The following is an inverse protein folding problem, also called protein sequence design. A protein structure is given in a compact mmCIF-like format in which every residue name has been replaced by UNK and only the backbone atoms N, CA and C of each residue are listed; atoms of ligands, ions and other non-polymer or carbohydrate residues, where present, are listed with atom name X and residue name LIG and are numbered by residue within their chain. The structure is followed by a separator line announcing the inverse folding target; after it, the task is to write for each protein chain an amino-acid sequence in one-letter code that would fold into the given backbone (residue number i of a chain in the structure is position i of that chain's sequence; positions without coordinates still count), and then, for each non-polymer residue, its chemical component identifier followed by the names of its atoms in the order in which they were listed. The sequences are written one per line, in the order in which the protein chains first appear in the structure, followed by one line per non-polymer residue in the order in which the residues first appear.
data_IF_867272332190
#
_entry.id   IF_867272332190
#
_cell.length_a   1.000
_cell.length_b   1.000
_cell.length_c   1.000
_cell.angle_alpha   90.00
_cell.angle_beta   90.00
_cell.angle_gamma   90.00
#
_symmetry.space_group_name_H-M   'P 1'
#
loop_
_entity.id
_entity.type
_entity.pdbx_description
1 polymer ?
#
# COMPACT_ATOMS: atom_id res chain seq x y z
N UNK A 1 49.60 -3.19 30.11
CA UNK A 1 50.66 -2.28 29.44
C UNK A 1 50.35 -3.30 27.97
N UNK A 2 49.87 -2.97 27.45
CA UNK A 2 48.80 -3.11 26.06
C UNK A 2 49.72 -2.60 24.65
N UNK A 3 50.62 -2.64 24.18
CA UNK A 3 50.74 -1.98 22.85
C UNK A 3 49.89 -2.19 21.71
N UNK A 4 49.49 -0.86 21.10
CA UNK A 4 48.77 -1.14 20.30
C UNK A 4 49.47 -1.16 18.49
N UNK A 5 49.32 -1.73 17.75
CA UNK A 5 49.70 -1.94 16.50
C UNK A 5 49.83 -0.81 15.79
N UNK A 6 50.53 -0.73 15.02
CA UNK A 6 51.05 0.57 14.01
C UNK A 6 50.11 0.45 12.44
N UNK A 7 49.51 1.34 12.11
CA UNK A 7 48.73 1.21 10.66
C UNK A 7 50.21 2.00 9.64
N UNK A 8 50.29 1.36 9.21
CA UNK A 8 51.11 1.28 7.42
C UNK A 8 50.19 1.79 6.94
N UNK A 9 50.64 3.35 6.68
CA UNK A 9 50.18 4.40 5.32
C UNK A 9 50.71 3.88 4.18
N UNK A 10 50.26 3.00 3.49
CA UNK A 10 49.82 3.25 1.97
C UNK A 10 50.44 4.28 1.29
N UNK A 11 51.18 4.76 0.83
CA UNK A 11 51.84 5.81 -0.46
C UNK A 11 51.31 5.52 -1.72
N UNK A 12 50.36 5.55 -2.35
CA UNK A 12 50.27 5.37 -3.68
C UNK A 12 50.95 6.40 -4.60
N UNK A 13 52.41 6.26 -5.38
CA UNK A 13 52.71 6.99 -5.90
C UNK A 13 51.37 7.98 -6.69
N UNK A 14 51.47 8.98 -7.26
CA UNK A 14 51.10 10.14 -7.79
C UNK A 14 51.06 9.88 -9.11
N UNK A 15 51.45 9.21 -9.80
CA UNK A 15 51.72 8.81 -11.47
C UNK A 15 50.79 8.49 -11.77
N UNK A 16 49.90 7.15 -11.17
CA UNK A 16 49.66 6.02 -11.80
C UNK A 16 47.84 6.41 -11.72
N UNK A 17 47.30 7.57 -10.75
CA UNK A 17 46.02 8.51 -10.92
C UNK A 17 45.52 8.86 -12.37
N UNK A 18 46.95 9.49 -12.75
CA UNK A 18 46.99 10.77 -13.87
C UNK A 18 46.47 10.06 -15.44
N UNK A 19 46.88 8.64 -15.35
CA UNK A 19 47.40 7.80 -16.71
C UNK A 19 45.71 7.15 -16.56
N UNK A 20 44.98 6.52 -15.70
CA UNK A 20 43.38 6.23 -15.54
C UNK A 20 42.63 6.77 -16.25
N UNK A 21 43.02 8.62 -15.55
CA UNK A 21 41.73 9.25 -16.00
C UNK A 21 41.53 9.68 -17.22
N UNK A 22 43.26 9.72 -18.08
CA UNK A 22 43.20 9.93 -19.30
C UNK A 22 42.65 8.64 -20.49
N UNK A 23 42.65 7.60 -20.33
CA UNK A 23 42.04 6.60 -20.47
C UNK A 23 40.50 6.21 -20.80
N UNK A 24 40.08 6.71 -20.03
CA UNK A 24 38.37 6.48 -19.85
C UNK A 24 37.97 7.73 -20.51
N UNK A 25 38.16 9.04 -20.97
CA UNK A 25 37.70 9.81 -21.89
C UNK A 25 38.06 9.62 -23.03
N UNK A 26 38.58 8.50 -23.70
CA UNK A 26 38.47 8.33 -25.22
C UNK A 26 37.25 6.97 -25.43
N UNK A 27 36.96 6.68 -24.85
CA UNK A 27 35.79 5.90 -24.37
C UNK A 27 34.35 5.93 -24.52
N UNK A 28 34.24 7.11 -24.96
CA UNK A 28 32.65 8.27 -24.70
C UNK A 28 32.26 8.54 -26.02
N UNK A 29 33.08 8.58 -26.82
CA UNK A 29 32.40 9.13 -28.72
C UNK A 29 32.21 8.10 -29.57
N UNK A 30 31.04 7.53 -29.36
CA UNK A 30 30.48 6.46 -29.94
C UNK A 30 29.31 6.17 -29.57
N UNK A 31 28.14 7.09 -30.14
CA UNK A 31 26.46 6.39 -30.19
C UNK A 31 25.73 7.55 -29.57
N UNK A 32 26.34 9.00 -30.95
CA UNK A 32 25.21 9.55 -31.14
C UNK A 32 24.12 9.18 -32.10
N UNK A 33 23.61 8.46 -32.19
CA UNK A 33 22.60 8.41 -33.82
C UNK A 33 21.26 9.08 -33.16
N UNK A 34 21.04 10.17 -33.71
CA UNK A 34 19.93 11.10 -33.60
C UNK A 34 18.82 10.40 -34.62
N UNK A 35 18.16 9.36 -33.51
CA UNK A 35 16.85 8.58 -33.96
C UNK A 35 15.72 10.21 -33.65
N UNK A 36 15.65 10.71 -34.50
CA UNK A 36 14.21 11.51 -35.10
C UNK A 36 12.98 10.81 -35.10
N UNK A 37 12.46 10.21 -34.34
CA UNK A 37 10.87 10.18 -34.19
C UNK A 37 10.52 11.47 -33.25
N UNK A 38 9.58 11.81 -34.02
CA UNK A 38 8.85 13.03 -33.61
C UNK A 38 7.90 12.34 -32.98
N UNK A 39 7.99 12.10 -31.33
CA UNK A 39 7.27 12.09 -30.07
C UNK A 39 6.58 13.38 -30.54
N UNK A 40 5.25 13.24 -31.02
CA UNK A 40 4.71 14.46 -30.33
C UNK A 40 4.12 14.28 -29.05
N UNK A 41 4.57 14.89 -28.12
CA UNK A 41 4.92 15.16 -26.63
C UNK A 41 3.31 16.52 -26.54
N UNK A 42 2.10 15.97 -27.96
CA UNK A 42 0.52 16.73 -27.28
C UNK A 42 1.18 16.63 -25.07
N UNK A 43 0.83 18.08 -25.10
CA UNK A 43 0.95 18.53 -23.52
C UNK A 43 -0.58 18.16 -23.02
N UNK A 44 -0.67 16.75 -23.12
CA UNK A 44 -2.24 16.90 -22.41
C UNK A 44 -2.09 17.24 -21.05
N UNK A 45 -2.58 17.95 -20.69
CA UNK A 45 -3.36 18.03 -19.15
C UNK A 45 -3.37 16.34 -18.61
N UNK A 46 -2.69 16.65 -17.48
CA UNK A 46 -2.51 15.38 -17.16
C UNK A 46 -4.06 14.71 -16.64
N UNK A 47 -4.38 13.66 -18.15
CA UNK A 47 -5.52 12.91 -17.50
C UNK A 47 -5.97 12.40 -16.61
N UNK A 48 -7.14 12.78 -15.83
CA UNK A 48 -7.57 11.91 -14.44
C UNK A 48 -6.66 10.73 -14.55
N UNK A 49 -5.65 9.85 -14.25
CA UNK A 49 -5.21 8.81 -13.86
C UNK A 49 -6.15 8.05 -12.98
N UNK A 50 -6.61 6.92 -13.76
CA UNK A 50 -8.36 6.60 -13.45
C UNK A 50 -7.65 5.75 -11.99
N UNK A 51 -8.56 6.51 -10.53
CA UNK A 51 -7.56 6.34 -9.93
C UNK A 51 -8.97 5.09 -9.22
N UNK A 52 -8.16 4.02 -8.53
CA UNK A 52 -9.17 3.15 -8.30
C UNK A 52 -10.37 3.50 -6.95
N UNK A 53 -11.16 2.88 -6.68
CA UNK A 53 -12.57 3.56 -5.52
C UNK A 53 -12.42 1.98 -5.09
N UNK A 54 -12.99 2.44 -4.05
CA UNK A 54 -12.71 0.74 -2.35
C UNK A 54 -13.86 0.44 -2.52
N UNK A 55 -14.81 -0.03 -1.54
CA UNK A 55 -15.34 -0.80 -0.98
C UNK A 55 -14.97 -1.42 -0.03
N UNK A 56 -15.29 -1.01 1.48
CA UNK A 56 -15.09 -2.00 2.69
C UNK A 56 -16.09 -2.94 2.68
N UNK A 57 -15.93 -3.74 2.79
CA UNK A 57 -16.65 -5.22 3.23
C UNK A 57 -16.89 -5.47 4.30
N UNK A 58 -17.79 -6.19 4.94
CA UNK A 58 -18.23 -6.76 6.10
C UNK A 58 -16.96 -6.82 7.13
N UNK A 59 -16.64 -6.73 8.42
CA UNK A 59 -15.79 -7.44 8.68
C UNK A 59 -15.62 -9.29 9.60
N UNK A 60 -14.89 -9.75 8.97
CA UNK A 60 -15.03 -11.41 8.97
C UNK A 60 -14.12 -11.83 10.44
N UNK A 61 -14.87 -11.85 11.31
CA UNK A 61 -13.96 -12.38 12.51
C UNK A 61 -14.15 -13.91 12.92
N UNK A 62 -14.60 -14.59 11.87
CA UNK A 62 -14.86 -16.10 12.01
C UNK A 62 -14.69 -16.26 13.38
N UNK A 63 -14.32 -17.57 14.08
CA UNK A 63 -14.57 -18.26 15.07
C UNK A 63 -13.44 -17.42 16.53
N UNK A 64 -13.12 -16.29 15.93
CA UNK A 64 -12.66 -15.13 16.75
C UNK A 64 -13.69 -14.36 17.86
N UNK A 65 -13.81 -14.60 18.88
CA UNK A 65 -14.69 -14.14 19.66
C UNK A 65 -14.48 -12.73 19.70
N UNK A 66 -14.86 -11.84 18.72
CA UNK A 66 -15.22 -10.23 18.63
C UNK A 66 -16.47 -9.54 18.82
N UNK A 67 -16.46 -9.02 19.88
CA UNK A 67 -17.76 -8.43 19.89
C UNK A 67 -18.71 -7.49 18.97
N UNK A 68 -19.37 -7.40 18.13
CA UNK A 68 -20.29 -6.77 18.04
C UNK A 68 -19.84 -5.35 17.46
N UNK A 69 -19.67 -4.57 18.81
CA UNK A 69 -19.42 -3.33 19.01
C UNK A 69 -17.93 -2.85 18.61
N UNK A 70 -17.15 -3.83 18.70
CA UNK A 70 -15.74 -3.76 18.46
C UNK A 70 -15.71 -3.99 16.58
N UNK A 71 -16.45 -4.81 16.02
CA UNK A 71 -16.35 -5.14 14.92
C UNK A 71 -16.68 -4.06 14.28
N UNK A 72 -17.82 -3.55 14.40
CA UNK A 72 -18.15 -1.84 13.72
C UNK A 72 -17.32 -0.84 14.31
N UNK A 73 -16.40 -1.08 14.85
CA UNK A 73 -15.22 -0.06 15.33
C UNK A 73 -14.23 0.12 14.35
N UNK A 74 -13.61 -1.17 14.30
CA UNK A 74 -12.84 -1.99 13.32
C UNK A 74 -13.41 -1.13 11.45
N UNK A 75 -14.82 -1.20 11.18
CA UNK A 75 -15.12 -1.01 10.30
C UNK A 75 -15.26 0.89 9.65
N UNK A 76 -15.81 1.47 10.70
CA UNK A 76 -16.32 2.71 11.25
C UNK A 76 -14.65 3.25 11.01
N UNK A 77 -13.50 2.79 11.79
CA UNK A 77 -12.43 3.57 11.48
C UNK A 77 -11.51 3.19 10.14
N UNK A 78 -11.85 2.11 9.16
CA UNK A 78 -11.30 1.82 8.05
C UNK A 78 -11.99 2.95 7.18
N UNK A 79 -13.53 3.16 7.16
CA UNK A 79 -14.28 4.03 6.07
C UNK A 79 -13.31 5.26 6.38
N UNK A 80 -13.01 5.67 7.41
CA UNK A 80 -12.42 7.55 7.85
C UNK A 80 -10.90 7.18 7.72
N UNK A 81 -10.28 6.43 7.63
CA UNK A 81 -8.73 6.42 7.42
C UNK A 81 -8.12 6.33 6.13
N UNK A 82 -9.06 5.27 5.58
CA UNK A 82 -9.18 5.04 3.90
C UNK A 82 -9.82 6.06 3.15
N UNK A 83 -10.57 7.39 3.46
CA UNK A 83 -10.99 8.54 2.83
C UNK A 83 -9.85 9.78 3.47
N UNK A 84 -9.21 9.43 3.98
CA UNK A 84 -8.22 10.30 4.53
C UNK A 84 -6.94 10.38 3.60
N UNK A 85 -6.56 9.17 3.42
CA UNK A 85 -5.71 8.76 2.63
C UNK A 85 -5.60 9.42 0.89
N UNK A 86 -6.43 9.83 0.65
CA UNK A 86 -6.89 10.30 -0.77
C UNK A 86 -6.49 9.58 -2.21
N UNK A 87 -6.32 7.98 -1.36
CA UNK A 87 -5.46 7.16 -2.14
C UNK A 87 -6.50 6.51 -3.58
N UNK A 88 -7.91 6.71 -2.97
CA UNK A 88 -9.13 6.23 -3.56
C UNK A 88 -10.29 7.31 -3.76
N UNK A 89 -10.72 7.16 -5.37
CA UNK A 89 -11.41 8.07 -5.93
C UNK A 89 -12.54 8.06 -4.76
N UNK A 90 -13.08 7.19 -4.43
CA UNK A 90 -14.28 7.41 -3.48
C UNK A 90 -14.26 6.17 -2.74
N UNK A 91 -14.46 6.03 -1.23
CA UNK A 91 -14.59 5.11 -0.10
C UNK A 91 -16.12 4.61 -0.02
N UNK A 92 -16.35 3.19 -0.74
CA UNK A 92 -17.85 2.76 -0.54
C UNK A 92 -18.19 2.07 1.04
N UNK A 93 -19.48 2.09 1.41
CA UNK A 93 -19.79 1.21 2.53
C UNK A 93 -20.09 -0.33 2.10
N UNK A 94 -20.29 -1.13 2.55
CA UNK A 94 -20.61 -2.51 2.16
C UNK A 94 -22.25 -2.21 1.47
N UNK A 95 -22.50 -3.21 0.40
CA UNK A 95 -23.83 -2.92 0.23
C UNK A 95 -24.41 -1.61 -0.29
N UNK A 96 -23.40 -0.63 -0.73
CA UNK A 96 -23.94 0.77 -1.27
C UNK A 96 -23.60 0.41 -2.86
N UNK A 97 -25.50 0.70 -2.80
CA UNK A 97 -25.86 0.71 -4.67
C UNK A 97 -24.89 1.39 -5.51
N UNK A 98 -24.28 2.69 -5.24
CA UNK A 98 -23.34 3.81 -6.13
C UNK A 98 -22.06 2.54 -6.48
N UNK A 99 -21.83 2.11 -5.65
CA UNK A 99 -20.15 1.02 -5.98
C UNK A 99 -20.62 -0.07 -6.83
N UNK A 100 -21.76 -0.54 -7.40
CA UNK A 100 -22.32 -1.28 -8.30
C UNK A 100 -21.49 -1.40 -9.48
N UNK A 101 -22.10 0.38 -10.06
CA UNK A 101 -21.30 0.54 -11.50
C UNK A 101 -20.47 1.50 -11.74
N UNK A 102 -19.27 1.66 -10.39
CA UNK A 102 -17.95 1.93 -10.67
C UNK A 102 -16.79 1.43 -11.24
N UNK A 103 -16.59 1.83 -12.65
CA UNK A 103 -15.54 1.20 -12.72
C UNK A 103 -14.32 1.59 -12.19
N UNK A 104 -13.66 0.57 -11.91
CA UNK A 104 -12.13 0.22 -11.09
C UNK A 104 -12.79 0.36 -9.77
N UNK A 105 -13.64 -0.27 -9.18
CA UNK A 105 -13.50 -0.66 -7.97
C UNK A 105 -12.72 -2.01 -7.51
N UNK A 106 -12.35 -1.75 -6.42
CA UNK A 106 -11.68 -2.82 -5.41
C UNK A 106 -12.51 -3.11 -4.50
N UNK A 107 -12.71 -3.55 -3.90
CA UNK A 107 -13.15 -4.30 -2.72
C UNK A 107 -12.33 -4.84 -1.32
N UNK A 108 -12.22 -4.41 -0.45
CA UNK A 108 -11.40 -4.85 0.62
C UNK A 108 -11.90 -5.34 1.48
N UNK A 109 -11.35 -6.61 2.19
CA UNK A 109 -11.99 -8.19 2.90
C UNK A 109 -10.92 -7.85 3.96
N UNK A 110 -11.96 -7.64 5.19
CA UNK A 110 -11.12 -8.04 6.12
C UNK A 110 -11.34 -8.91 7.17
N UNK A 111 -10.53 -9.97 7.71
CA UNK A 111 -10.20 -11.12 8.01
C UNK A 111 -9.57 -11.14 9.69
N UNK A 112 -9.96 -11.32 10.52
CA UNK A 112 -9.45 -10.60 12.02
C UNK A 112 -9.27 -12.58 12.17
N UNK A 113 -7.59 -12.45 12.45
CA UNK A 113 -7.03 -13.80 12.29
C UNK A 113 -6.73 -14.14 14.04
N UNK A 114 -6.53 -13.21 14.75
CA UNK A 114 -6.20 -12.97 16.30
C UNK A 114 -6.98 -11.97 16.76
N UNK A 115 -7.68 -12.04 17.86
CA UNK A 115 -7.95 -11.11 19.12
C UNK A 115 -7.45 -11.47 20.27
N UNK A 116 -6.75 -10.47 21.08
CA UNK A 116 -6.66 -10.97 22.51
C UNK A 116 -7.16 -9.33 23.54
N UNK A 117 -8.30 -9.54 24.26
CA UNK A 117 -8.55 -8.60 24.53
C UNK A 117 -7.21 -8.23 25.60
N UNK A 118 -7.30 -6.56 25.55
CA UNK A 118 -5.91 -6.24 26.96
C UNK A 118 -7.02 -5.89 28.24
N UNK A 119 -5.69 -5.98 29.48
CA UNK A 119 -6.40 -5.01 30.60
C UNK A 119 -6.31 -4.03 31.08
N UNK A 120 -7.04 -2.80 30.82
CA UNK A 120 -6.91 -1.35 30.75
C UNK A 120 -6.37 -1.08 32.39
N UNK A 121 -6.93 -1.84 33.47
CA UNK A 121 -6.16 -1.74 34.52
C UNK A 121 -4.78 -2.17 34.78
N UNK A 122 -4.30 -3.33 34.40
CA UNK A 122 -3.09 -3.89 33.78
C UNK A 122 -1.82 -2.92 33.14
N UNK A 123 -2.67 -2.18 32.14
CA UNK A 123 -1.99 -1.43 31.64
C UNK A 123 -1.78 -0.05 32.35
N UNK A 124 -2.52 0.27 32.99
CA UNK A 124 -2.24 1.43 33.98
C UNK A 124 -0.84 1.17 35.09
N UNK A 125 -0.79 -0.19 35.37
CA UNK A 125 0.14 -0.49 36.52
C UNK A 125 1.54 -0.62 35.94
N UNK A 126 1.44 -1.61 34.81
CA UNK A 126 2.61 -2.24 34.26
C UNK A 126 2.70 -1.94 32.64
N UNK A 127 4.43 -1.66 31.94
CA UNK A 127 3.94 -1.02 30.63
C UNK A 127 4.45 -2.06 29.91
N UNK A 128 4.11 -3.51 30.43
CA UNK A 128 4.38 -4.42 29.17
C UNK A 128 3.03 -5.44 29.67
N UNK A 129 2.17 -5.37 30.24
CA UNK A 129 1.15 -6.74 30.96
C UNK A 129 -0.43 -6.10 30.63
N UNK A 130 -1.50 -6.22 29.83
CA UNK A 130 -2.67 -6.01 29.54
C UNK A 130 -2.25 -5.38 28.42
N UNK A 131 -1.79 -5.81 27.18
CA UNK A 131 -1.76 -5.06 26.01
C UNK A 131 -2.98 -5.74 25.37
N UNK A 132 -3.81 -5.31 24.39
CA UNK A 132 -4.66 -5.43 23.38
C UNK A 132 -3.55 -5.64 22.36
N UNK A 133 -4.10 -6.96 21.66
CA UNK A 133 -3.66 -7.49 20.04
C UNK A 133 -4.71 -7.81 19.21
N UNK A 134 -4.50 -6.92 17.83
CA UNK A 134 -5.54 -7.52 17.15
C UNK A 134 -4.73 -7.71 16.07
N UNK A 135 -4.59 -8.69 15.04
CA UNK A 135 -4.00 -9.31 14.24
C UNK A 135 -4.98 -9.44 12.90
N UNK A 136 -4.53 -9.00 11.61
CA UNK A 136 -5.91 -8.81 10.77
C UNK A 136 -5.02 -8.94 9.26
N UNK A 137 -5.82 -9.70 8.74
CA UNK A 137 -5.32 -10.19 7.33
C UNK A 137 -6.60 -9.19 6.40
N UNK A 138 -5.54 -8.21 5.38
CA UNK A 138 -6.49 -7.50 5.17
C UNK A 138 -6.12 -8.20 2.79
N UNK A 139 -7.49 -8.11 2.23
CA UNK A 139 -7.40 -8.50 0.74
C UNK A 139 -7.58 -7.31 0.07
N UNK A 140 -7.09 -6.71 -1.00
CA UNK A 140 -7.68 -5.90 -1.74
C UNK A 140 -7.98 -7.56 -3.49
N UNK A 141 -9.49 -7.01 -3.48
CA UNK A 141 -10.12 -7.98 -4.61
C UNK A 141 -10.62 -7.05 -5.73
N UNK A 142 -10.51 -7.55 -7.14
CA UNK A 142 -11.28 -7.15 -7.73
C UNK A 142 -12.65 -7.77 -7.96
N UNK A 143 -13.23 -6.85 -8.87
CA UNK A 143 -15.15 -7.47 -8.69
C UNK A 143 -15.03 -9.19 -8.89
N UNK A 144 -13.71 -9.54 -9.96
CA UNK A 144 -13.83 -11.10 -10.40
C UNK A 144 -13.18 -11.71 -9.58
N UNK A 145 -12.77 -11.60 -7.84
CA UNK A 145 -12.41 -12.09 -6.87
C UNK A 145 -10.84 -12.13 -6.82
N UNK A 146 -10.10 -11.37 -8.12
CA UNK A 146 -8.73 -11.79 -8.07
C UNK A 146 -8.34 -10.88 -7.34
N UNK A 147 -7.19 -11.32 -5.98
CA UNK A 147 -6.26 -10.74 -5.05
C UNK A 147 -5.33 -9.57 -6.00
N UNK A 148 -5.38 -8.43 -5.54
CA UNK A 148 -4.49 -7.57 -6.16
C UNK A 148 -3.29 -7.21 -4.74
N UNK A 149 -3.90 -7.47 -3.64
CA UNK A 149 -2.83 -7.15 -2.67
C UNK A 149 -3.65 -8.12 -1.51
N UNK A 150 -2.63 -8.97 -0.35
CA UNK A 150 -2.61 -9.08 0.24
C UNK A 150 -1.78 -8.86 1.83
N UNK A 151 -2.32 -8.56 2.51
CA UNK A 151 -1.11 -8.10 4.18
C UNK A 151 -1.51 -8.42 5.18
N UNK A 152 -1.16 -8.52 6.20
CA UNK A 152 -1.13 -9.12 7.63
C UNK A 152 -1.12 -7.46 8.46
N UNK A 153 -1.62 -7.57 8.92
CA UNK A 153 -2.02 -5.40 9.69
C UNK A 153 -1.87 -6.18 11.30
N UNK A 154 -1.24 -5.33 12.05
CA UNK A 154 -1.56 -5.35 13.51
C UNK A 154 -2.09 -4.15 14.16
N UNK A 155 -3.01 -3.99 14.85
CA UNK A 155 -4.06 -2.77 15.24
C UNK A 155 -3.98 -3.54 17.32
N UNK A 156 -2.54 -3.13 17.31
CA UNK A 156 -1.98 -3.67 19.09
C UNK A 156 -2.13 -2.04 19.83
N UNK A 157 -2.61 -2.32 21.36
CA UNK A 157 -2.56 -1.48 22.16
C UNK A 157 -1.49 -1.62 23.18
N UNK A 158 -0.60 -0.68 23.24
CA UNK A 158 0.81 -1.43 23.90
C UNK A 158 0.89 -0.64 25.49
N UNK A 159 0.38 0.31 25.38
CA UNK A 159 0.45 1.84 26.34
C UNK A 159 -1.12 2.38 26.69
N UNK A 160 -0.72 3.35 27.38
CA UNK A 160 -2.39 3.80 28.21
C UNK A 160 -3.00 4.17 26.82
N UNK A 161 -4.41 4.06 26.79
CA UNK A 161 -5.59 4.03 26.63
C UNK A 161 -6.20 3.00 26.50
N UNK A 162 -7.53 2.45 26.09
CA UNK A 162 -8.94 2.01 26.17
C UNK A 162 -8.58 0.86 24.97
N UNK A 163 -9.35 -0.14 25.23
CA UNK A 163 -8.75 -1.47 24.35
C UNK A 163 -9.82 -0.80 22.65
N UNK A 164 -10.47 0.40 22.45
CA UNK A 164 -11.10 0.63 21.34
C UNK A 164 -10.05 1.88 20.74
N UNK A 165 -8.85 1.88 21.07
CA UNK A 165 -7.48 2.37 20.24
C UNK A 165 -7.00 1.19 19.49
N UNK A 166 -7.18 -0.16 19.29
CA UNK A 166 -6.88 -1.21 18.96
C UNK A 166 -7.30 -1.12 17.41
N UNK A 167 -8.86 -0.70 16.94
CA UNK A 167 -9.83 -0.82 16.00
C UNK A 167 -8.75 0.83 15.30
N UNK A 168 -8.64 2.09 15.60
CA UNK A 168 -8.52 2.85 15.22
C UNK A 168 -6.36 2.64 14.97
N UNK A 169 -5.91 1.87 15.68
CA UNK A 169 -4.25 1.95 15.51
C UNK A 169 -4.08 0.67 14.01
N UNK A 170 -5.26 -0.09 14.10
CA UNK A 170 -5.43 -1.10 12.53
C UNK A 170 -5.68 -0.36 11.26
N UNK A 171 -6.87 0.23 11.72
CA UNK A 171 -7.22 1.39 10.55
C UNK A 171 -6.22 2.34 9.77
N UNK A 172 -5.94 2.87 10.62
CA UNK A 172 -4.32 3.86 10.76
C UNK A 172 -3.32 2.70 9.77
N UNK A 173 -3.04 1.51 10.22
CA UNK A 173 -1.69 1.08 9.70
C UNK A 173 -2.27 -0.07 8.63
N UNK A 174 -3.76 -0.44 7.99
CA UNK A 174 -3.91 -0.53 7.30
C UNK A 174 -3.84 0.68 5.84
N UNK A 175 -4.51 1.72 6.68
CA UNK A 175 -4.66 2.93 5.53
C UNK A 175 -2.65 3.01 5.12
N UNK A 176 -1.98 3.39 5.85
CA UNK A 176 -0.56 3.36 6.10
C UNK A 176 0.35 2.18 4.67
N UNK A 177 -0.31 1.28 4.99
CA UNK A 177 0.13 0.12 4.35
C UNK A 177 -0.41 -0.07 2.56
N UNK A 178 -1.91 0.21 2.74
CA UNK A 178 -2.59 0.59 1.16
C UNK A 178 -2.10 1.59 0.63
N UNK A 179 -1.13 2.72 1.22
CA UNK A 179 -0.56 4.24 0.43
C UNK A 179 0.53 3.90 0.11
N UNK A 180 1.34 3.10 0.57
CA UNK A 180 2.69 2.95 0.10
C UNK A 180 3.15 1.28 -0.79
N UNK A 181 1.67 0.74 -1.31
CA UNK A 181 1.65 -0.40 -1.98
C UNK A 181 1.43 0.03 -3.35
N UNK A 182 2.10 -0.38 -4.25
CA UNK A 182 1.88 -0.25 -6.02
C UNK A 182 0.55 -0.99 -6.29
N UNK A 183 -0.20 -0.44 -6.03
CA UNK A 183 -1.64 -0.82 -6.73
C UNK A 183 -1.38 -0.88 -8.51
N UNK A 184 -1.64 -1.86 -9.34
CA UNK A 184 -1.86 -1.47 -10.51
C UNK A 184 -2.26 -0.50 -11.35
N UNK A 185 -2.37 0.18 -11.86
CA UNK A 185 -3.08 1.11 -12.98
C UNK A 185 -4.93 0.53 -13.05
N UNK A 186 -6.08 1.45 -12.76
CA UNK A 186 -7.05 0.46 -13.10
C UNK A 186 -7.05 0.86 -14.61
N UNK A 187 -6.80 -0.71 -15.39
CA UNK A 187 -7.37 -0.70 -16.91
C UNK A 187 -8.56 -0.24 -16.92
N UNK A 188 -8.51 1.05 -17.88
CA UNK A 188 -9.80 1.42 -18.43
C UNK A 188 -10.12 0.42 -19.56
N UNK A 189 -11.61 -0.16 -19.46
CA UNK A 189 -12.32 -1.02 -19.88
C UNK A 189 -12.84 -0.15 -21.24
N UNK A 190 -11.53 -0.65 -22.22
CA UNK A 190 -12.09 -0.12 -23.51
C UNK A 190 -13.80 -0.92 -24.13
N UNK A 191 -14.24 0.47 -24.36
CA UNK A 191 -15.68 0.18 -24.59
C UNK A 191 -15.76 -1.19 -25.37
N UNK A 192 -16.55 -2.08 -25.39
CA UNK A 192 -16.77 -3.27 -26.35
C UNK A 192 -16.79 -2.85 -27.57
N UNK A 193 -15.97 -3.17 -28.65
CA UNK A 193 -16.42 -2.60 -30.12
C UNK A 193 -17.32 -3.52 -30.02
N UNK A 194 -18.75 -3.02 -30.39
CA UNK A 194 -19.73 -3.52 -31.06
C UNK A 194 -19.15 -3.88 -32.45
N UNK A 195 -18.61 -4.77 -33.07
CA UNK A 195 -18.39 -5.56 -34.21
C UNK A 195 -19.82 -5.45 -34.93
N UNK A 196 -20.26 -4.46 -35.72
CA UNK A 196 -21.17 -4.82 -36.36
C UNK A 196 -21.01 -5.21 -37.61
N UNK A 197 -21.46 -6.61 -37.40
CA UNK A 197 -21.23 -7.95 -38.84
C UNK A 197 -22.12 -6.88 -39.91
N UNK A 198 -21.59 -6.22 -40.73
CA UNK A 198 -21.63 -6.11 -41.89
C UNK A 198 -22.29 -7.11 -43.07
N UNK A 199 -23.59 -7.23 -42.72
CA UNK A 199 -24.60 -8.41 -43.60
C UNK A 199 -24.36 -7.41 -44.73
N UNK A 200 -23.39 -7.71 -45.71
CA UNK A 200 -23.26 -8.28 -47.49
C UNK A 200 -24.53 -8.74 -48.05
N UNK A 201 -25.14 -8.26 -48.85
CA UNK A 201 -26.26 -8.73 -49.34
C UNK A 201 -25.88 -8.18 -50.75
#
# INVERSE_FOLDING_TARGET
MSRLPALHRLSLPSGVLATLILLLSALQLQLFVPSALAESSTGGKNGDAQQWSVQVDKIDAGDVGLEPSFKAAIYENLLKELAKTKQFKEVYRSGDRNANDVPGLLILKTTVQKYSPGSETTRAVTTVAGATKLNVRIQLLTRDNHVVLEHVVDGNVRWMGGNLKAPHNLAHNVAGTLKHSNLPQPVALAPAQVTAAQSSR
#
